data_IF_021185074353
#
_entry.id   IF_021185074353
#
_cell.length_a   1.000
_cell.length_b   1.000
_cell.length_c   1.000
_cell.angle_alpha   90.00
_cell.angle_beta   90.00
_cell.angle_gamma   90.00
#
_symmetry.space_group_name_H-M   'P 1'
#
loop_
_entity.id
_entity.type
_entity.pdbx_description
1 polymer ?
#
# COMPACT_ATOMS: atom_id res chain seq x y z
N UNK A 1 -14.65 -11.17 -0.42
CA UNK A 1 -13.65 -11.27 -1.96
C UNK A 1 -13.16 -10.31 -1.97
N UNK A 2 -13.98 -9.40 -2.85
CA UNK A 2 -13.58 -8.10 -3.51
C UNK A 2 -13.32 -6.69 -2.43
N UNK A 3 -14.52 -7.15 -1.88
CA UNK A 3 -14.34 -5.68 -0.21
C UNK A 3 -13.19 -5.65 0.24
N UNK A 4 -12.84 -7.13 0.72
CA UNK A 4 -11.58 -7.20 1.48
C UNK A 4 -9.96 -7.23 0.95
N UNK A 5 -10.09 -7.71 -0.40
CA UNK A 5 -9.01 -6.56 -1.81
C UNK A 5 -8.84 -5.42 -1.93
N UNK A 6 -9.73 -4.40 -1.55
CA UNK A 6 -9.79 -2.91 -1.98
C UNK A 6 -9.61 -2.41 -0.28
N UNK A 7 -9.61 -3.47 0.93
CA UNK A 7 -9.23 -3.29 2.14
C UNK A 7 -7.94 -3.59 2.73
N UNK A 8 -7.66 -4.55 2.02
CA UNK A 8 -6.08 -4.79 2.72
C UNK A 8 -4.81 -3.25 2.35
N UNK A 9 -5.42 -2.47 0.70
CA UNK A 9 -4.66 -1.17 -0.31
C UNK A 9 -4.78 -0.68 1.09
N UNK A 10 -5.72 -0.22 1.64
CA UNK A 10 -6.02 1.16 2.75
C UNK A 10 -5.27 0.54 4.02
N UNK A 11 -5.10 -0.44 4.74
CA UNK A 11 -4.63 -0.87 5.68
C UNK A 11 -2.92 -0.57 5.03
N UNK A 12 -2.55 -1.41 4.34
CA UNK A 12 -1.29 -1.05 3.74
C UNK A 12 -0.35 0.70 3.44
N UNK A 13 -1.48 1.43 3.34
CA UNK A 13 -1.37 2.89 3.08
C UNK A 13 -1.10 3.39 4.50
N UNK A 14 -1.86 3.00 5.37
CA UNK A 14 -2.43 3.70 6.83
C UNK A 14 -1.23 3.07 7.34
N UNK A 15 -0.79 2.11 7.25
CA UNK A 15 0.35 1.32 7.89
C UNK A 15 2.24 2.74 7.60
N UNK A 16 1.69 2.42 6.28
CA UNK A 16 3.26 3.20 5.84
C UNK A 16 3.14 4.54 6.35
N UNK A 17 2.10 5.18 6.66
CA UNK A 17 1.98 6.64 7.30
C UNK A 17 2.37 6.26 8.65
N UNK A 18 2.18 5.12 9.68
CA UNK A 18 2.32 5.08 10.64
C UNK A 18 3.55 4.94 11.06
N UNK A 19 4.39 3.71 10.27
CA UNK A 19 5.58 3.19 10.41
C UNK A 19 6.64 5.21 10.26
N UNK A 20 6.87 5.43 9.34
CA UNK A 20 6.99 7.11 9.45
C UNK A 20 6.90 7.81 9.98
N UNK A 21 5.57 7.96 10.95
CA UNK A 21 5.46 8.66 12.46
C UNK A 21 5.80 8.43 13.48
N UNK A 22 6.10 6.98 13.62
CA UNK A 22 6.54 6.16 14.61
C UNK A 22 7.91 6.02 14.90
N UNK A 23 8.80 6.00 13.91
CA UNK A 23 10.26 5.99 13.30
C UNK A 23 10.55 7.50 13.54
N UNK A 24 9.53 8.14 13.00
CA UNK A 24 9.76 9.84 13.51
C UNK A 24 9.86 10.34 14.96
N UNK A 25 8.92 9.82 15.85
CA UNK A 25 8.77 9.84 16.66
C UNK A 25 10.02 9.19 17.77
N UNK A 26 10.12 7.68 17.28
CA UNK A 26 11.52 7.38 18.01
C UNK A 26 13.06 7.93 18.05
N UNK A 27 12.94 8.95 16.62
CA UNK A 27 14.18 9.92 16.67
C UNK A 27 14.28 10.99 17.27
N UNK A 28 12.82 11.62 17.58
CA UNK A 28 12.70 13.00 17.93
C UNK A 28 12.99 12.37 19.86
N UNK A 29 12.50 11.33 20.18
CA UNK A 29 13.26 10.80 21.64
C UNK A 29 14.49 10.77 21.74
N UNK A 30 15.42 10.36 21.01
CA UNK A 30 16.62 9.68 20.76
C UNK A 30 17.39 11.13 21.00
N UNK A 31 16.95 12.36 19.61
CA UNK A 31 17.32 13.63 20.05
C UNK A 31 16.86 14.83 20.85
N UNK A 32 15.81 13.82 22.18
CA UNK A 32 15.56 15.06 22.88
C UNK A 32 14.46 16.15 22.88
N UNK A 33 14.00 15.48 21.29
CA UNK A 33 13.07 17.04 20.88
C UNK A 33 11.30 16.28 20.59
N UNK A 34 11.46 14.79 21.75
CA UNK A 34 9.71 14.62 21.51
C UNK A 34 9.22 15.63 21.98
N UNK A 35 7.63 15.70 21.91
CA UNK A 35 6.39 16.43 22.40
C UNK A 35 5.40 15.99 22.43
N UNK A 36 4.99 16.57 23.70
CA UNK A 36 3.05 15.77 23.71
C UNK A 36 2.48 16.14 22.64
N UNK A 37 2.57 17.19 21.94
CA UNK A 37 1.72 17.11 20.57
C UNK A 37 2.16 16.62 19.26
N UNK A 38 3.20 16.09 19.40
CA UNK A 38 3.65 15.24 18.20
C UNK A 38 3.18 13.75 18.66
N UNK A 39 3.01 13.09 19.95
CA UNK A 39 2.43 12.20 20.23
C UNK A 39 1.01 12.15 20.00
N UNK A 40 0.35 13.05 20.46
CA UNK A 40 -0.96 13.41 20.76
C UNK A 40 -1.90 13.10 18.82
N UNK A 41 -1.23 13.65 18.02
CA UNK A 41 -1.32 13.24 16.37
C UNK A 41 -1.35 11.95 15.54
N UNK A 42 -0.08 10.95 16.78
CA UNK A 42 0.00 9.67 16.25
C UNK A 42 -1.02 8.88 16.50
N UNK A 43 -1.64 9.06 18.29
CA UNK A 43 -2.13 7.97 19.19
C UNK A 43 -2.95 8.87 19.87
N UNK A 44 -4.19 8.32 19.51
CA UNK A 44 -5.98 8.87 20.02
C UNK A 44 -6.74 7.99 20.28
N UNK A 45 -7.79 8.02 20.57
CA UNK A 45 -8.70 7.63 20.70
C UNK A 45 -10.20 7.44 19.63
N UNK A 46 -9.67 8.63 18.72
CA UNK A 46 -10.53 8.84 17.98
C UNK A 46 -9.97 8.86 16.16
N UNK A 47 -10.71 9.07 15.04
CA UNK A 47 -9.77 9.39 13.63
C UNK A 47 -8.83 10.42 13.24
N UNK A 48 -8.69 11.50 14.51
CA UNK A 48 -7.87 12.33 14.30
C UNK A 48 -6.09 11.45 14.37
N UNK A 49 -6.43 10.40 15.22
CA UNK A 49 -5.03 9.59 15.29
C UNK A 49 -4.66 8.22 14.14
N UNK A 50 -3.67 8.48 13.73
CA UNK A 50 -3.11 7.51 12.77
C UNK A 50 -3.07 5.79 13.11
N UNK A 51 -2.56 6.12 14.44
CA UNK A 51 -2.72 4.24 14.61
C UNK A 51 -4.00 3.81 14.93
N UNK A 52 -4.91 4.58 16.02
CA UNK A 52 -6.49 4.77 16.02
C UNK A 52 -7.12 4.30 14.60
N UNK A 53 -6.95 5.22 13.26
CA UNK A 53 -7.16 4.69 12.01
C UNK A 53 -6.89 3.30 11.49
N UNK A 54 -5.56 2.77 11.96
CA UNK A 54 -5.05 1.84 11.15
C UNK A 54 -5.52 0.24 11.92
N UNK A 55 -5.60 0.54 13.16
CA UNK A 55 -6.26 -0.23 13.94
C UNK A 55 -7.56 -0.79 13.31
N UNK A 56 -8.71 0.49 13.16
CA UNK A 56 -9.75 0.44 13.11
C UNK A 56 -10.58 -0.28 11.54
N UNK A 57 -9.38 0.25 10.76
CA UNK A 57 -9.35 -0.55 9.38
C UNK A 57 -8.92 -2.33 9.80
N UNK A 58 -7.88 -2.25 10.12
CA UNK A 58 -7.20 -4.39 10.22
C UNK A 58 -8.61 -4.77 10.73
N UNK A 59 -8.97 -3.89 12.56
CA UNK A 59 -10.51 -4.62 12.75
C UNK A 59 -11.54 -5.03 11.86
N UNK A 60 -11.70 -4.09 10.82
CA UNK A 60 -12.87 -4.32 10.29
C UNK A 60 -12.70 -5.19 8.91
N UNK A 61 -11.01 -5.80 8.90
CA UNK A 61 -10.86 -6.62 7.42
C UNK A 61 -10.63 -7.70 8.26
N UNK A 62 -10.13 -7.95 8.80
CA UNK A 62 -9.46 -8.76 9.24
C UNK A 62 -10.07 -9.72 10.82
N UNK A 63 -11.04 -8.89 11.65
CA UNK A 63 -12.09 -9.55 12.13
C UNK A 63 -13.46 -10.27 12.15
N UNK A 64 -13.40 -9.65 10.53
CA UNK A 64 -15.09 -10.27 9.92
C UNK A 64 -15.01 -11.60 9.54
N UNK A 65 -13.82 -12.09 9.15
CA UNK A 65 -13.18 -13.05 8.54
C UNK A 65 -13.57 -14.49 9.61
N UNK A 66 -13.38 -14.26 10.95
CA UNK A 66 -13.16 -14.86 11.74
C UNK A 66 -14.82 -16.25 11.96
N UNK A 67 -14.73 -16.66 10.53
CA UNK A 67 -15.35 -18.02 10.75
C UNK A 67 -14.81 -19.17 10.12
N UNK A 68 -13.83 -19.63 9.76
CA UNK A 68 -13.31 -20.25 9.48
C UNK A 68 -11.79 -20.83 10.48
N UNK A 69 -11.49 -21.77 10.77
CA UNK A 69 -10.66 -21.97 12.23
C UNK A 69 -8.81 -22.27 11.47
N UNK A 70 -9.07 -22.62 10.20
CA UNK A 70 -7.79 -23.77 10.07
C UNK A 70 -7.17 -23.07 9.24
N UNK A 71 -6.82 -22.08 8.49
CA UNK A 71 -5.37 -21.79 7.81
C UNK A 71 -4.80 -20.56 7.56
N UNK A 72 -5.88 -19.72 6.99
CA UNK A 72 -5.82 -18.46 6.68
C UNK A 72 -5.91 -17.12 7.78
N UNK A 73 -6.14 -17.58 8.88
CA UNK A 73 -6.49 -16.81 10.03
C UNK A 73 -5.24 -16.19 10.33
N UNK A 74 -4.35 -17.00 10.83
CA UNK A 74 -2.82 -16.61 11.18
C UNK A 74 -2.18 -15.11 11.10
N UNK A 75 -2.18 -15.25 9.88
CA UNK A 75 -0.61 -14.52 9.83
C UNK A 75 -1.95 -12.94 9.41
N UNK A 76 -2.79 -12.72 9.12
CA UNK A 76 -3.99 -11.48 8.99
C UNK A 76 -4.16 -11.20 10.78
N UNK A 77 -4.69 -12.40 11.43
CA UNK A 77 -4.49 -11.68 13.06
C UNK A 77 -3.55 -11.51 13.66
N UNK A 78 -2.72 -12.49 13.40
CA UNK A 78 -0.84 -11.75 14.03
C UNK A 78 -0.99 -10.31 13.93
N UNK A 79 -1.20 -10.13 12.98
CA UNK A 79 -0.78 -8.96 11.80
C UNK A 79 -1.94 -7.45 13.06
N UNK A 80 -2.48 -8.02 13.08
CA UNK A 80 -4.73 -7.17 13.50
C UNK A 80 -4.12 -6.98 14.75
N UNK A 81 -3.35 -7.90 15.85
CA UNK A 81 -2.76 -8.36 17.14
C UNK A 81 -1.46 -7.26 17.16
N UNK A 82 -0.77 -7.85 16.68
CA UNK A 82 0.57 -6.78 16.31
C UNK A 82 -0.16 -5.34 16.06
N UNK A 83 -0.76 -4.59 15.40
CA UNK A 83 -1.09 -3.15 15.47
C UNK A 83 -2.02 -3.12 16.79
N UNK A 84 -2.82 -3.62 17.20
CA UNK A 84 -3.52 -3.36 18.32
C UNK A 84 -2.47 -3.62 19.64
N UNK A 85 -1.48 -4.21 19.39
CA UNK A 85 -0.33 -4.23 20.77
C UNK A 85 0.52 -2.59 20.31
N UNK A 86 0.49 -2.70 19.50
CA UNK A 86 1.37 -0.59 19.37
C UNK A 86 0.40 0.41 19.56
N UNK A 87 -0.84 0.17 19.23
CA UNK A 87 -1.57 1.56 19.57
C UNK A 87 -1.32 1.30 20.85
N UNK A 88 -1.62 0.07 21.87
CA UNK A 88 -1.41 0.42 23.36
C UNK A 88 -0.60 0.77 23.74
N UNK A 89 0.53 0.31 23.14
CA UNK A 89 2.00 1.04 23.92
C UNK A 89 2.23 2.59 23.35
N UNK A 90 1.78 2.80 22.50
CA UNK A 90 2.09 4.09 22.19
C UNK A 90 0.78 4.87 22.93
N UNK A 91 0.03 4.20 23.08
CA UNK A 91 -1.24 5.17 24.30
C UNK A 91 0.07 5.16 25.84
N UNK A 92 0.52 3.57 26.21
CA UNK A 92 1.03 4.08 27.31
C UNK A 92 2.19 4.86 27.18
N UNK A 93 2.61 5.38 26.23
CA UNK A 93 4.06 6.47 25.93
C UNK A 93 3.55 7.57 25.94
N UNK A 94 2.38 7.68 25.15
CA UNK A 94 1.68 9.24 25.40
C UNK A 94 1.18 9.96 26.66
N UNK A 95 0.75 8.49 27.46
CA UNK A 95 0.36 9.03 28.70
C UNK A 95 1.62 9.41 29.82
N UNK A 96 2.77 8.62 30.01
CA UNK A 96 3.83 9.25 30.30
C UNK A 96 5.00 10.66 30.03
N UNK A 97 4.42 10.79 28.51
CA UNK A 97 5.22 11.99 28.41
C UNK A 97 3.87 13.10 28.90
N UNK A 98 2.71 12.87 28.48
CA UNK A 98 1.95 13.62 29.49
C UNK A 98 2.46 14.37 30.81
N UNK A 99 2.17 13.44 31.73
CA UNK A 99 2.84 13.52 33.15
C UNK A 99 4.20 14.40 33.26
N UNK A 100 5.26 14.23 32.01
CA UNK A 100 6.52 15.07 32.10
C UNK A 100 6.34 16.01 32.00
N UNK A 101 5.52 16.66 30.54
CA UNK A 101 5.66 18.07 30.36
C UNK A 101 4.72 18.59 30.98
N UNK A 102 3.51 17.91 31.19
CA UNK A 102 2.36 18.55 31.81
C UNK A 102 1.76 19.13 33.47
N UNK A 103 2.28 17.10 34.44
CA UNK A 103 2.50 17.32 35.10
C UNK A 103 3.41 17.76 36.23
N UNK A 104 4.52 17.56 35.04
CA UNK A 104 6.18 17.55 36.19
C UNK A 104 6.14 19.68 36.18
N UNK A 105 5.87 20.59 35.50
CA UNK A 105 6.56 21.71 35.29
C UNK A 105 5.59 22.28 36.70
N UNK A 106 4.07 21.55 36.83
CA UNK A 106 3.11 22.26 37.95
C UNK A 106 3.26 21.61 38.97
N UNK A 107 4.19 20.81 39.10
CA UNK A 107 4.64 19.90 41.04
C UNK A 107 5.96 20.86 41.33
N UNK A 108 6.86 21.28 40.31
CA UNK A 108 7.65 21.70 40.35
C UNK A 108 7.29 23.32 40.51
N UNK A 109 6.00 24.49 40.25
CA UNK A 109 5.58 25.48 40.46
C UNK A 109 4.94 25.06 41.68
N UNK A 110 4.60 24.56 42.44
CA UNK A 110 3.51 24.06 43.57
C UNK A 110 4.63 23.93 44.88
N UNK A 111 5.89 22.84 44.16
CA UNK A 111 6.82 23.22 45.34
C UNK A 111 7.85 24.46 45.64
N UNK A 112 7.82 25.27 44.58
CA UNK A 112 8.26 26.77 44.80
C UNK A 112 7.98 27.79 45.38
N UNK A 113 6.52 27.59 45.93
CA UNK A 113 6.00 28.21 46.94
C UNK A 113 6.24 28.04 48.34
N UNK A 114 6.07 29.04 49.03
CA UNK A 114 7.05 29.45 50.48
C UNK A 114 6.26 28.23 51.71
N UNK A 115 5.45 27.53 51.43
CA UNK A 115 4.91 26.56 52.38
C UNK A 115 3.97 25.83 51.11
N UNK A 116 4.98 24.33 50.66
CA UNK A 116 4.45 23.42 50.30
C UNK A 116 2.83 22.82 51.00
N UNK A 117 1.50 22.95 50.59
CA UNK A 117 0.18 22.41 51.13
C UNK A 117 0.14 21.45 51.85
N UNK A 118 1.09 20.17 50.75
CA UNK A 118 1.26 18.48 51.25
C UNK A 118 2.81 18.40 51.31
N UNK A 119 3.61 18.38 51.96
CA UNK A 119 5.26 17.36 52.09
C UNK A 119 5.05 16.20 51.23
N UNK A 120 3.99 15.19 51.61
CA UNK A 120 3.94 13.77 51.81
C UNK A 120 3.45 13.47 50.34
N UNK A 121 2.18 14.26 49.79
CA UNK A 121 1.81 14.35 47.92
C UNK A 121 2.52 14.37 47.52
N UNK A 122 3.65 15.74 47.83
CA UNK A 122 4.74 16.34 46.73
C UNK A 122 6.12 15.29 46.68
N UNK A 123 6.36 14.45 48.00
CA UNK A 123 7.22 12.96 47.64
C UNK A 123 6.38 12.03 46.26
N UNK A 124 5.34 11.71 46.57
CA UNK A 124 4.37 10.75 45.87
C UNK A 124 4.14 11.17 44.46
N UNK A 125 4.14 12.61 43.78
CA UNK A 125 4.33 12.97 42.72
C UNK A 125 5.81 12.69 42.46
N UNK A 126 6.44 13.29 42.99
CA UNK A 126 7.97 13.27 42.37
C UNK A 126 8.71 11.87 42.41
N UNK A 127 8.01 10.40 42.98
CA UNK A 127 8.35 9.21 42.99
C UNK A 127 7.44 9.06 41.48
N UNK A 128 6.05 9.47 41.35
CA UNK A 128 5.45 9.09 40.00
C UNK A 128 6.42 9.94 38.44
N UNK A 129 6.61 11.00 38.53
CA UNK A 129 7.42 11.64 37.43
C UNK A 129 8.94 10.94 37.80
N UNK A 130 9.51 10.75 38.39
CA UNK A 130 10.85 9.40 38.14
C UNK A 130 10.57 8.76 37.81
N UNK A 131 8.99 7.91 38.23
CA UNK A 131 8.76 6.10 37.24
C UNK A 131 8.20 6.65 35.92
N UNK A 132 7.43 7.63 35.58
CA UNK A 132 7.13 7.61 34.36
C UNK A 132 8.05 8.16 33.09
N UNK A 133 9.34 9.07 33.75
CA UNK A 133 10.56 8.96 32.92
C UNK A 133 11.36 8.11 32.64
N UNK A 134 11.22 6.85 33.47
CA UNK A 134 11.71 5.06 33.07
C UNK A 134 10.65 4.73 32.19
N UNK A 135 10.02 5.26 32.55
CA UNK A 135 8.97 3.70 31.60
C UNK A 135 8.76 4.64 29.87
N UNK A 136 9.20 6.30 30.05
CA UNK A 136 8.95 6.26 28.71
C UNK A 136 10.15 6.23 27.55
N UNK A 137 11.19 5.56 28.36
CA UNK A 137 12.41 4.84 27.51
C UNK A 137 12.12 3.57 27.00
N UNK A 138 11.68 2.95 28.42
CA UNK A 138 10.92 1.44 27.91
C UNK A 138 9.56 1.16 27.16
N UNK A 139 8.94 2.40 26.88
CA UNK A 139 7.61 2.59 25.51
C UNK A 139 8.45 2.77 24.40
N UNK A 140 9.29 3.66 24.47
CA UNK A 140 9.85 3.70 23.00
C UNK A 140 10.38 3.09 22.60
N UNK A 141 11.33 2.00 23.14
CA UNK A 141 12.20 0.53 22.96
C UNK A 141 10.85 -0.45 22.79
N UNK A 142 9.85 -0.31 23.44
CA UNK A 142 8.82 -1.57 22.79
C UNK A 142 8.09 -0.80 21.71
N UNK A 143 7.80 0.12 21.57
CA UNK A 143 6.96 0.64 20.13
C UNK A 143 8.02 0.33 19.22
N UNK A 144 9.43 0.87 19.10
CA UNK A 144 10.46 0.47 17.98
C UNK A 144 10.74 -1.19 18.43
N UNK A 145 10.61 -1.72 18.75
CA UNK A 145 10.75 -3.24 18.28
C UNK A 145 9.18 -3.98 18.19
N UNK A 146 8.33 -3.47 18.61
CA UNK A 146 6.83 -3.90 17.57
C UNK A 146 6.68 -3.15 16.45
N UNK A 147 7.26 -2.55 16.12
CA UNK A 147 7.19 -1.81 14.65
C UNK A 147 7.88 -2.40 13.83
N UNK A 148 9.16 -3.10 14.48
CA UNK A 148 9.88 -4.15 13.19
C UNK A 148 8.98 -5.07 12.82
N UNK A 149 9.07 -5.89 14.34
CA UNK A 149 8.24 -7.17 14.09
C UNK A 149 6.65 -7.36 13.09
N UNK A 150 5.95 -6.24 13.17
CA UNK A 150 4.79 -5.72 12.31
C UNK A 150 4.91 -5.71 11.23
N UNK A 151 6.33 -4.85 10.73
CA UNK A 151 6.63 -4.73 9.64
C UNK A 151 7.20 -6.14 8.70
N UNK A 152 7.68 -6.81 9.59
CA UNK A 152 8.33 -8.14 9.04
C UNK A 152 6.66 -9.23 9.07
N UNK A 153 5.83 -9.03 9.57
CA UNK A 153 4.18 -9.21 9.99
C UNK A 153 3.73 -9.13 8.50
N UNK A 154 4.16 -7.42 7.99
CA UNK A 154 3.29 -7.15 7.06
C UNK A 154 3.63 -7.74 5.38
N UNK A 155 5.02 -8.11 5.71
CA UNK A 155 5.50 -8.50 4.66
C UNK A 155 5.39 -10.05 4.34
N UNK A 156 5.21 -10.63 5.00
CA UNK A 156 4.00 -11.95 4.88
C UNK A 156 2.56 -12.27 4.77
N UNK A 157 2.35 -10.85 5.25
CA UNK A 157 0.79 -10.77 4.93
C UNK A 157 1.01 -10.72 3.19
N UNK A 158 1.81 -9.66 2.98
CA UNK A 158 2.08 -9.36 1.23
C UNK A 158 2.49 -9.99 0.46
N UNK A 159 3.00 -11.60 0.77
CA UNK A 159 3.17 -12.51 0.01
C UNK A 159 1.78 -13.30 -0.12
N UNK A 160 0.79 -13.60 0.81
CA UNK A 160 -0.59 -14.27 0.93
C UNK A 160 -1.30 -13.45 0.08
N UNK A 161 -1.11 -12.53 -0.15
CA UNK A 161 -1.58 -11.25 -0.96
C UNK A 161 -1.34 -10.84 -2.59
N UNK A 162 -0.30 -11.84 -2.95
CA UNK A 162 1.01 -11.47 -4.15
C UNK A 162 0.14 -11.55 -5.43
N UNK A 163 -1.20 -11.73 -5.54
CA UNK A 163 -2.13 -12.05 -6.56
C UNK A 163 -2.93 -11.20 -6.73
N UNK A 164 -3.01 -10.37 -5.70
CA UNK A 164 -3.96 -8.75 -5.56
C UNK A 164 -3.48 -7.68 -6.62
N UNK A 165 -3.48 -7.68 -7.60
CA UNK A 165 -3.12 -6.57 -8.35
C UNK A 165 -3.56 -5.06 -8.23
N UNK A 166 -4.16 -4.78 -7.24
CA UNK A 166 -4.95 -3.60 -7.16
C UNK A 166 -3.99 -3.16 -5.85
N UNK A 167 -3.26 -4.47 -5.12
CA UNK A 167 -1.95 -4.09 -4.41
C UNK A 167 -0.71 -3.87 -4.64
N UNK A 168 -0.12 -4.44 -5.96
CA UNK A 168 0.89 -4.52 -6.44
C UNK A 168 1.01 -2.99 -7.24
N UNK A 169 -0.10 -2.32 -7.65
CA UNK A 169 -0.32 -1.37 -7.90
C UNK A 169 -0.18 -0.07 -6.52
N UNK A 170 -0.43 -0.62 -5.59
CA UNK A 170 -0.50 0.77 -4.51
C UNK A 170 0.74 0.69 -4.29
N UNK A 171 1.27 -0.54 -4.16
CA UNK A 171 2.95 -0.67 -3.64
C UNK A 171 4.00 0.20 -4.58
N UNK A 172 3.57 -0.08 -5.58
CA UNK A 172 4.34 0.94 -6.71
C UNK A 172 4.25 2.31 -6.71
N UNK A 173 3.09 2.53 -6.54
CA UNK A 173 2.23 3.99 -6.39
C UNK A 173 3.29 4.94 -5.03
N UNK A 174 3.31 4.13 -3.74
CA UNK A 174 3.83 4.45 -2.90
C UNK A 174 5.49 3.94 -2.44
N UNK A 175 6.25 3.62 -3.92
CA UNK A 175 7.38 3.08 -3.61
C UNK A 175 8.24 3.69 -2.77
N UNK A 176 8.44 4.95 -2.78
CA UNK A 176 8.80 6.00 -1.91
C UNK A 176 8.97 5.43 -0.24
N UNK A 177 7.38 5.58 0.13
CA UNK A 177 6.82 5.34 1.47
C UNK A 177 7.64 3.83 1.60
N UNK A 178 7.68 3.01 0.83
CA UNK A 178 7.83 1.52 0.81
C UNK A 178 9.86 1.72 1.24
N UNK A 179 10.36 2.20 0.12
CA UNK A 179 11.87 1.98 0.38
C UNK A 179 11.82 2.86 1.44
N UNK A 180 11.19 3.98 2.28
CA UNK A 180 11.65 4.31 3.62
C UNK A 180 11.54 3.49 4.80
N UNK A 181 10.46 2.72 4.50
CA UNK A 181 9.53 1.95 5.88
C UNK A 181 10.69 0.37 5.38
N UNK A 182 11.10 -0.07 4.36
CA UNK A 182 11.81 -1.30 4.20
C UNK A 182 13.19 -1.02 3.95
N UNK A 183 14.03 -1.34 4.38
CA UNK A 183 15.17 -0.62 4.14
C UNK A 183 16.13 -1.61 3.25
N UNK A 184 15.83 -2.51 2.73
CA UNK A 184 16.25 -3.43 1.32
C UNK A 184 15.75 -2.38 0.36
N UNK A 185 14.56 -2.09 0.09
CA UNK A 185 14.66 -0.76 -0.98
C UNK A 185 13.11 -1.92 -1.78
N UNK A 186 12.48 -1.00 -2.38
CA UNK A 186 11.05 -0.99 -2.99
C UNK A 186 11.23 -2.75 -4.00
N UNK A 187 12.55 -2.63 -4.77
CA UNK A 187 12.41 -3.78 -5.97
C UNK A 187 12.88 -5.01 -5.27
N UNK A 188 13.14 -4.86 -4.07
CA UNK A 188 13.71 -6.17 -3.42
C UNK A 188 12.30 -7.03 -3.02
N UNK A 189 11.84 -5.86 -1.80
CA UNK A 189 10.37 -6.44 -1.83
C UNK A 189 9.11 -7.30 -2.70
N UNK A 190 9.54 -6.32 -3.84
CA UNK A 190 8.53 -6.94 -4.67
C UNK A 190 8.88 -7.89 -5.41
N UNK A 191 10.09 -8.24 -5.22
CA UNK A 191 10.75 -9.58 -5.71
C UNK A 191 10.27 -10.98 -4.47
N UNK A 192 10.23 -10.47 -3.46
CA UNK A 192 10.17 -11.07 -2.01
C UNK A 192 8.55 -11.54 -2.32
N UNK A 193 7.65 -10.97 -2.39
CA UNK A 193 6.13 -10.53 -2.60
C UNK A 193 5.83 -11.57 -3.93
N UNK A 194 6.43 -10.91 -5.23
CA UNK A 194 6.30 -11.66 -6.37
C UNK A 194 6.79 -13.19 -6.78
N UNK A 195 7.79 -13.18 -5.94
CA UNK A 195 8.69 -14.08 -6.47
C UNK A 195 9.66 -13.38 -7.69
N UNK A 196 9.61 -11.92 -8.17
CA UNK A 196 10.48 -11.54 -9.04
C UNK A 196 9.59 -9.66 -9.11
N UNK A 197 10.83 -8.97 -9.55
CA UNK A 197 10.29 -7.68 -9.53
C UNK A 197 9.46 -7.56 -10.72
N UNK A 198 9.83 -7.97 -11.93
CA UNK A 198 9.14 -8.21 -13.22
C UNK A 198 7.90 -8.37 -12.82
N UNK A 199 7.80 -9.72 -12.50
CA UNK A 199 6.37 -10.21 -11.91
C UNK A 199 5.23 -9.18 -10.95
N UNK A 200 6.09 -8.77 -9.49
CA UNK A 200 5.20 -7.59 -9.45
C UNK A 200 4.77 -6.15 -10.08
N UNK A 201 5.65 -6.14 -10.97
CA UNK A 201 5.54 -4.55 -12.04
C UNK A 201 4.25 -5.04 -13.06
N UNK A 202 4.40 -6.19 -13.57
CA UNK A 202 3.44 -6.89 -14.50
C UNK A 202 1.85 -6.64 -13.53
N UNK A 203 1.76 -6.72 -12.40
CA UNK A 203 0.64 -6.80 -12.35
C UNK A 203 0.15 -5.76 -11.53
N UNK A 204 1.30 -5.07 -11.30
CA UNK A 204 0.54 -3.41 -11.13
C UNK A 204 0.10 -3.00 -12.17
N UNK A 205 0.97 -3.32 -13.74
CA UNK A 205 0.76 -2.72 -15.03
C UNK A 205 -0.71 -3.45 -15.25
N UNK A 206 -0.89 -4.40 -15.03
CA UNK A 206 -2.52 -5.24 -14.98
C UNK A 206 -3.21 -4.39 -14.61
N UNK A 207 -3.52 -4.31 -13.10
CA UNK A 207 -4.52 -3.11 -12.68
C UNK A 207 -4.43 -2.05 -13.15
N UNK A 208 -3.69 -1.19 -13.66
CA UNK A 208 -3.90 0.07 -14.36
C UNK A 208 -4.40 -0.18 -15.71
N UNK A 209 -4.01 -1.30 -16.37
CA UNK A 209 -4.88 -1.77 -17.90
C UNK A 209 -6.20 -1.90 -17.72
N UNK A 210 -7.22 -2.78 -16.80
CA UNK A 210 -8.14 -2.95 -16.53
C UNK A 210 -8.66 -1.93 -15.61
N UNK A 211 -8.19 -0.64 -15.73
CA UNK A 211 -8.85 0.71 -15.26
C UNK A 211 -8.66 1.42 -16.55
N UNK A 212 -8.20 1.19 -17.62
CA UNK A 212 -8.46 2.07 -18.50
C UNK A 212 -7.09 2.97 -18.48
N UNK A 213 -6.33 3.06 -17.57
CA UNK A 213 -4.95 4.24 -17.28
C UNK A 213 -3.94 3.54 -17.92
N UNK A 214 -3.75 3.46 -19.67
CA UNK A 214 -2.39 3.27 -20.16
C UNK A 214 -1.57 3.68 -20.40
N UNK A 215 -1.31 4.90 -19.94
CA UNK A 215 -0.22 5.79 -20.01
C UNK A 215 0.78 5.11 -18.55
N UNK A 216 -0.10 5.42 -17.20
CA UNK A 216 0.47 4.25 -16.78
C UNK A 216 0.87 3.24 -16.43
N UNK A 217 0.09 2.44 -16.80
CA UNK A 217 0.62 1.12 -17.60
C UNK A 217 1.72 0.65 -18.27
N UNK A 218 1.84 2.04 -19.49
CA UNK A 218 3.01 2.12 -20.14
C UNK A 218 4.50 2.39 -19.21
N UNK A 219 4.41 3.41 -18.44
CA UNK A 219 5.30 3.95 -17.14
C UNK A 219 6.13 2.67 -16.34
N UNK A 220 4.86 2.03 -16.09
CA UNK A 220 5.38 0.83 -15.28
C UNK A 220 6.08 -0.45 -15.92
N UNK A 221 5.59 -0.51 -17.15
CA UNK A 221 6.14 -1.79 -18.05
C UNK A 221 7.53 -1.62 -18.53
N UNK A 222 7.79 -0.20 -18.98
CA UNK A 222 8.92 -0.12 -19.44
C UNK A 222 10.38 0.26 -18.39
N UNK A 223 9.57 -0.30 -16.58
CA UNK A 223 10.98 -0.38 -15.49
C UNK A 223 10.90 -1.74 -15.65
N UNK A 224 10.09 -2.85 -15.97
CA UNK A 224 10.21 -3.97 -15.69
C UNK A 224 11.51 -4.34 -16.71
N UNK A 225 12.59 -5.12 -16.20
CA UNK A 225 14.01 -5.41 -17.43
C UNK A 225 13.75 -6.47 -18.46
N UNK A 226 12.71 -7.36 -18.20
CA UNK A 226 12.20 -8.52 -19.07
C UNK A 226 11.40 -9.68 -17.92
N UNK A 227 10.16 -10.33 -19.12
CA UNK A 227 9.84 -11.32 -18.55
C UNK A 227 8.79 -11.79 -19.78
N UNK A 228 8.12 -12.84 -19.46
CA UNK A 228 7.13 -13.59 -19.58
C UNK A 228 5.71 -12.33 -19.81
N UNK A 229 5.07 -12.41 -20.79
CA UNK A 229 3.74 -11.50 -20.94
C UNK A 229 3.90 -10.23 -21.23
N UNK A 230 5.33 -9.61 -21.02
CA UNK A 230 5.83 -8.05 -20.65
C UNK A 230 5.62 -7.32 -22.33
N UNK A 231 6.00 -7.79 -23.50
CA UNK A 231 5.60 -7.37 -24.85
C UNK A 231 4.22 -7.95 -24.98
N UNK A 232 3.61 -8.91 -24.83
CA UNK A 232 2.08 -8.53 -24.91
C UNK A 232 1.01 -7.57 -24.44
N UNK A 233 1.67 -7.58 -22.47
CA UNK A 233 1.00 -6.58 -22.19
C UNK A 233 1.16 -4.97 -22.48
N UNK A 234 2.55 -4.26 -23.04
CA UNK A 234 2.95 -3.22 -23.55
C UNK A 234 2.37 -3.18 -25.20
N UNK A 235 2.11 -4.17 -25.92
CA UNK A 235 1.08 -3.83 -26.87
C UNK A 235 -0.05 -3.62 -27.11
N UNK A 236 -0.37 -4.45 -26.46
CA UNK A 236 -1.71 -4.49 -25.72
C UNK A 236 -1.97 -2.79 -25.13
N UNK A 237 -1.44 -2.24 -24.24
CA UNK A 237 -1.41 -0.74 -23.52
C UNK A 237 -1.15 0.29 -24.42
N UNK A 238 -0.60 0.10 -25.64
CA UNK A 238 -0.27 1.18 -26.51
C UNK A 238 -0.92 1.28 -27.72
N UNK A 239 -1.75 -0.37 -27.71
CA UNK A 239 -2.45 0.50 -28.78
C UNK A 239 -4.18 0.60 -28.05
N UNK A 240 -4.30 0.77 -26.89
CA UNK A 240 -5.44 1.32 -26.15
C UNK A 240 -5.23 2.88 -26.35
N UNK A 241 -4.14 3.06 -25.65
CA UNK A 241 -2.94 4.58 -25.79
C UNK A 241 -3.34 5.27 -27.47
N UNK A 242 -3.28 4.62 -28.11
CA UNK A 242 -3.27 4.85 -29.64
C UNK A 242 -4.68 5.33 -29.98
N UNK A 243 -5.90 4.16 -29.87
CA UNK A 243 -7.04 4.55 -30.03
C UNK A 243 -7.77 5.52 -28.82
N UNK A 244 -7.38 6.28 -27.89
CA UNK A 244 -7.52 7.29 -27.44
C UNK A 244 -6.71 8.17 -28.12
N UNK A 245 -5.83 8.22 -28.30
CA UNK A 245 -5.44 9.27 -28.82
C UNK A 245 -5.51 9.75 -30.49
N UNK A 246 -6.37 8.89 -30.91
CA UNK A 246 -7.24 8.56 -32.26
C UNK A 246 -6.14 7.86 -33.67
N UNK A 247 -4.70 7.90 -32.74
CA UNK A 247 -3.76 7.31 -34.33
C UNK A 247 -4.60 5.70 -33.98
N UNK A 248 -5.44 5.36 -35.19
CA UNK A 248 -5.73 4.28 -35.37
C UNK A 248 -4.78 3.65 -36.26
N UNK A 249 -4.04 3.90 -37.17
CA UNK A 249 -3.08 3.14 -37.53
C UNK A 249 -1.80 2.33 -36.59
N UNK A 250 -1.43 3.46 -35.99
CA UNK A 250 -0.85 2.98 -34.68
C UNK A 250 -1.64 1.75 -33.52
N UNK A 251 -2.75 2.18 -32.97
CA UNK A 251 -3.42 1.13 -32.40
C UNK A 251 -3.81 -0.43 -33.49
N UNK A 252 -4.46 -0.27 -34.58
CA UNK A 252 -4.17 -1.20 -35.28
C UNK A 252 -3.08 -2.32 -35.43
N UNK A 253 -1.51 -1.28 -35.79
CA UNK A 253 -0.37 -1.94 -35.51
C UNK A 253 -0.13 -3.01 -34.45
N UNK A 254 -0.10 -2.47 -32.69
CA UNK A 254 0.04 -2.79 -31.53
C UNK A 254 -0.99 -3.93 -31.61
N UNK A 255 -2.06 -3.97 -31.94
CA UNK A 255 -3.19 -4.86 -31.66
C UNK A 255 -2.61 -6.20 -32.47
N UNK A 256 -2.73 -6.18 -33.80
CA UNK A 256 -1.49 -6.88 -34.23
C UNK A 256 -0.58 -7.57 -33.76
N UNK A 257 0.40 -7.20 -32.67
CA UNK A 257 1.52 -7.50 -32.21
C UNK A 257 0.80 -8.08 -30.79
N UNK A 258 0.17 -7.54 -30.37
CA UNK A 258 -0.06 -7.91 -29.04
C UNK A 258 -1.03 -9.84 -29.41
N UNK A 259 -1.78 -9.90 -30.70
CA UNK A 259 -2.34 -11.04 -31.03
C UNK A 259 -1.71 -12.21 -31.23
N UNK A 260 -0.90 -11.97 -32.28
CA UNK A 260 0.55 -12.28 -32.57
C UNK A 260 1.38 -12.84 -31.43
N UNK A 261 1.36 -13.02 -29.93
CA UNK A 261 2.61 -12.90 -29.30
C UNK A 261 2.14 -14.08 -28.70
N UNK A 262 3.52 -14.89 -28.59
CA UNK A 262 3.86 -16.26 -27.71
C UNK A 262 3.04 -15.88 -25.99
N UNK A 263 2.09 -15.69 -25.90
CA UNK A 263 1.85 -15.24 -24.30
C UNK A 263 0.77 -15.88 -24.11
N UNK A 264 0.57 -16.14 -22.69
CA UNK A 264 -0.97 -16.87 -21.58
C UNK A 264 -1.94 -15.82 -22.21
N UNK A 265 -2.94 -16.91 -22.85
CA UNK A 265 -4.75 -16.43 -23.22
C UNK A 265 -4.80 -14.72 -22.28
N UNK A 266 -5.02 -14.68 -23.82
CA UNK A 266 -5.58 -12.86 -23.28
C UNK A 266 -6.73 -12.71 -22.58
N UNK A 267 -6.96 -12.24 -21.21
CA UNK A 267 -8.02 -11.89 -20.40
C UNK A 267 -9.18 -11.70 -21.65
N UNK A 268 -10.49 -12.01 -21.02
CA UNK A 268 -11.79 -12.05 -21.87
C UNK A 268 -12.33 -10.45 -21.96
N UNK A 269 -11.60 -10.14 -21.02
CA UNK A 269 -12.38 -8.51 -20.68
C UNK A 269 -11.15 -7.71 -21.84
N UNK A 270 -9.99 -7.53 -22.15
CA UNK A 270 -9.19 -7.47 -23.19
C UNK A 270 -9.51 -8.03 -24.87
N UNK A 271 -9.63 -8.71 -24.81
CA UNK A 271 -10.20 -9.11 -25.98
C UNK A 271 -11.53 -8.44 -26.24
N UNK A 272 -12.65 -8.35 -25.18
CA UNK A 272 -13.62 -7.30 -26.07
C UNK A 272 -13.64 -6.18 -25.99
N UNK A 273 -12.23 -5.53 -25.19
CA UNK A 273 -11.79 -4.16 -25.67
C UNK A 273 -11.41 -3.99 -27.07
N UNK A 274 -10.39 -4.99 -27.39
CA UNK A 274 -9.75 -4.99 -28.85
C UNK A 274 -10.65 -5.04 -29.86
N UNK A 275 -11.89 -5.76 -29.65
CA UNK A 275 -12.82 -6.30 -30.69
C UNK A 275 -13.67 -4.94 -30.54
N UNK A 276 -14.05 -4.19 -30.12
CA UNK A 276 -15.10 -3.09 -29.44
C UNK A 276 -13.83 -1.87 -30.13
N UNK A 277 -12.99 -1.94 -30.01
CA UNK A 277 -11.99 -0.82 -30.65
C UNK A 277 -11.91 -1.54 -32.22
N UNK A 278 -11.74 -2.30 -32.78
CA UNK A 278 -11.67 -2.80 -33.81
C UNK A 278 -12.65 -2.23 -34.76
N UNK A 279 -13.75 -2.79 -34.26
CA UNK A 279 -15.58 -2.47 -34.74
C UNK A 279 -15.79 -0.99 -34.81
N UNK A 280 -14.96 -0.50 -34.14
CA UNK A 280 -15.34 1.10 -34.32
C UNK A 280 -13.88 1.70 -35.00
N UNK A 281 -13.52 1.41 -35.60
CA UNK A 281 -11.88 1.86 -36.08
C UNK A 281 -12.57 1.70 -37.43
N UNK A 282 -13.35 0.23 -37.98
CA UNK A 282 -13.69 -0.21 -38.88
C UNK A 282 -15.17 0.76 -39.41
N UNK A 283 -15.94 1.07 -38.86
CA UNK A 283 -17.08 1.84 -39.36
C UNK A 283 -17.10 2.96 -38.92
N UNK A 284 -16.23 3.87 -38.27
CA UNK A 284 -16.00 5.28 -38.68
C UNK A 284 -15.15 5.71 -39.37
N UNK A 285 -13.99 5.08 -39.99
CA UNK A 285 -13.16 5.54 -41.17
C UNK A 285 -13.03 5.06 -41.94
N UNK A 286 -14.59 4.51 -42.37
CA UNK A 286 -14.73 3.55 -43.81
C UNK A 286 -14.14 4.51 -45.09
N UNK A 287 -13.01 4.22 -45.57
CA UNK A 287 -12.61 4.90 -46.90
C UNK A 287 -11.30 5.57 -46.77
N UNK A 288 -11.05 5.53 -45.42
CA UNK A 288 -9.81 7.10 -44.86
C UNK A 288 -8.65 6.56 -45.16
N UNK A 289 -8.54 4.61 -44.87
CA UNK A 289 -7.57 4.50 -44.54
C UNK A 289 -6.64 3.78 -45.95
N UNK A 290 -5.22 3.89 -45.92
CA UNK A 290 -4.09 3.16 -46.77
C UNK A 290 -4.86 1.34 -46.85
N UNK A 291 -4.51 1.10 -47.84
CA UNK A 291 -4.70 -0.71 -48.22
C UNK A 291 -4.46 -1.13 -47.16
N UNK A 292 -3.00 -1.41 -46.83
CA UNK A 292 -2.38 -1.94 -46.07
C UNK A 292 -3.15 -2.17 -45.03
N UNK A 293 -3.02 -1.14 -44.11
CA UNK A 293 -4.37 -1.19 -42.41
C UNK A 293 -5.71 -2.10 -42.63
N UNK A 294 -6.23 -1.41 -43.47
CA UNK A 294 -7.63 -2.62 -43.85
C UNK A 294 -7.34 -3.74 -43.76
N UNK A 295 -6.27 -4.12 -44.71
CA UNK A 295 -5.95 -5.60 -44.42
C UNK A 295 -6.04 -6.26 -43.23
N UNK A 296 -5.35 -5.32 -42.39
CA UNK A 296 -4.66 -5.97 -41.20
C UNK A 296 -6.08 -5.69 -40.16
N UNK A 297 -6.62 -4.88 -39.73
CA UNK A 297 -7.78 -4.74 -39.48
C UNK A 297 -8.91 -5.88 -39.92
N UNK A 298 -8.85 -6.56 -40.93
CA UNK A 298 -9.79 -7.52 -41.43
C UNK A 298 -9.34 -9.02 -40.72
N UNK A 299 -7.80 -8.84 -40.78
CA UNK A 299 -7.25 -10.15 -40.03
C UNK A 299 -7.47 -10.16 -38.86
N UNK A 300 -7.25 -9.22 -38.32
CA UNK A 300 -7.20 -8.94 -36.40
C UNK A 300 -8.80 -9.52 -36.31
N UNK A 301 -9.82 -8.42 -36.66
CA UNK A 301 -11.05 -8.59 -36.56
C UNK A 301 -11.19 -10.29 -36.33
N UNK A 302 -10.76 -10.84 -37.31
CA UNK A 302 -11.18 -12.78 -37.60
C UNK A 302 -10.40 -13.50 -36.47
N UNK A 303 -9.11 -12.89 -36.18
CA UNK A 303 -8.24 -13.83 -35.53
C UNK A 303 -9.12 -13.26 -33.82
N UNK A 304 -9.28 -12.23 -33.60
CA UNK A 304 -10.02 -11.50 -32.08
C UNK A 304 -11.28 -12.21 -32.42
N UNK A 305 -12.44 -12.66 -33.19
CA UNK A 305 -13.12 -13.08 -32.97
C UNK A 305 -13.53 -14.72 -32.60
N UNK A 306 -11.96 -15.31 -33.45
CA UNK A 306 -11.43 -17.06 -33.02
C UNK A 306 -10.95 -16.74 -31.97
N UNK A 307 -10.59 -15.93 -31.19
CA UNK A 307 -10.09 -16.13 -29.69
C UNK A 307 -11.31 -15.95 -28.87
N UNK A 308 -12.32 -15.32 -28.98
CA UNK A 308 -13.68 -14.78 -28.22
C UNK A 308 -14.47 -16.03 -28.08
N UNK A 309 -14.31 -17.00 -29.29
CA UNK A 309 -15.25 -18.14 -28.92
C UNK A 309 -14.09 -19.35 -28.46
N UNK A 310 -12.86 -19.05 -28.27
CA UNK A 310 -12.53 -20.09 -27.80
C UNK A 310 -12.50 -20.17 -26.20
#
# INVERSE_FOLDING_TARGET
MANSRVGIVEVVREFLVVHQRLGGLISSYETQTLSFDLVKKLVGDDNASALYRLKEKCHAIFRSEIADPLAEVRTAALFDLAIGSLFHEAMILRENLYQQERYGPRVEALKSQASPPAPELSREFEKILASSASRLGEAVEEVGALLALTSDQLVRLLIEESDNELLARCLYEEQQAVAAVFPRGFRIMFSEIHGSTTAGLMKAASSYIESAYYDQALEVLNQAPDGEGLASAWAFASAMQAFLARDYPCCVENLSVWLGADSPTPSPSRIKLALASANYIDESEQGSFAPEVRDRLSELSDGLEANAKS
#
